data_IF_907211965141
#
_entry.id   IF_907211965141
#
_cell.length_a   1.000
_cell.length_b   1.000
_cell.length_c   1.000
_cell.angle_alpha   90.00
_cell.angle_beta   90.00
_cell.angle_gamma   90.00
#
_symmetry.space_group_name_H-M   'P 1'
#
loop_
_entity.id
_entity.type
_entity.pdbx_description
1 polymer ?
#
# COMPACT_ATOMS: atom_id res chain seq x y z
N UNK A 1 -18.11 33.05 13.18
CA UNK A 1 -16.84 32.86 12.33
C UNK A 1 -16.88 32.91 10.93
N UNK A 2 -16.54 34.17 10.33
CA UNK A 2 -16.44 34.39 9.13
C UNK A 2 -15.15 33.26 8.50
N UNK A 3 -15.59 32.12 7.77
CA UNK A 3 -14.58 30.89 6.72
C UNK A 3 -14.33 31.97 6.02
N UNK A 4 -12.90 32.52 5.40
CA UNK A 4 -12.53 33.04 4.16
C UNK A 4 -12.14 32.12 3.27
N UNK A 5 -12.79 31.97 2.03
CA UNK A 5 -12.69 31.40 1.20
C UNK A 5 -11.32 32.71 -0.19
N UNK A 6 -10.70 32.82 0.03
CA UNK A 6 -9.95 33.90 -1.15
C UNK A 6 -10.00 33.60 -2.31
N UNK A 7 -10.52 34.40 -3.67
CA UNK A 7 -10.54 34.71 -4.60
C UNK A 7 -9.31 35.05 -5.24
N UNK A 8 -8.54 34.08 -5.77
CA UNK A 8 -6.95 34.54 -6.08
C UNK A 8 -7.12 35.48 -7.21
N UNK A 9 -6.51 36.62 -7.54
CA UNK A 9 -6.47 37.45 -8.88
C UNK A 9 -5.99 37.17 -10.14
N UNK A 10 -6.75 36.99 -11.36
CA UNK A 10 -6.74 36.55 -12.86
C UNK A 10 -5.39 37.01 -13.09
N UNK A 11 -3.98 36.58 -12.82
CA UNK A 11 -3.13 37.47 -13.66
C UNK A 11 -2.95 36.69 -15.42
N UNK A 12 -3.18 38.32 -16.02
CA UNK A 12 -3.47 37.60 -17.28
C UNK A 12 -3.39 36.40 -18.11
N UNK A 13 -4.57 35.90 -18.14
CA UNK A 13 -5.40 34.83 -19.26
C UNK A 13 -5.28 33.52 -18.59
N UNK A 14 -4.27 33.46 -17.37
CA UNK A 14 -4.09 32.39 -17.11
C UNK A 14 -5.21 32.12 -15.42
N UNK A 15 -6.32 31.23 -15.40
CA UNK A 15 -7.22 30.74 -14.22
C UNK A 15 -6.23 29.81 -13.47
N UNK A 16 -5.69 30.30 -12.68
CA UNK A 16 -5.14 29.60 -11.33
C UNK A 16 -5.92 28.83 -10.83
N UNK A 17 -6.48 27.75 -10.92
CA UNK A 17 -7.19 26.84 -9.46
C UNK A 17 -6.46 27.65 -8.10
N UNK A 18 -7.48 27.89 -7.61
CA UNK A 18 -6.80 28.07 -6.25
C UNK A 18 -6.33 27.21 -5.49
N UNK A 19 -5.68 27.59 -4.25
CA UNK A 19 -4.97 26.68 -3.41
C UNK A 19 -3.17 26.78 -3.64
N UNK A 20 -2.88 27.30 -2.46
CA UNK A 20 -1.15 27.46 -2.21
C UNK A 20 -1.20 26.25 -1.22
N UNK A 21 -0.36 25.19 -2.00
CA UNK A 21 0.25 24.00 -0.39
C UNK A 21 0.96 24.59 0.24
N UNK A 22 0.71 24.89 1.83
CA UNK A 22 1.98 24.99 2.97
C UNK A 22 3.31 24.09 2.24
N UNK A 23 4.35 25.09 1.85
CA UNK A 23 5.87 25.03 1.46
C UNK A 23 5.74 24.84 0.06
N UNK A 24 5.11 25.02 -1.08
CA UNK A 24 5.07 25.30 -2.37
C UNK A 24 5.29 26.92 -3.00
N UNK A 25 6.58 27.04 -3.71
CA UNK A 25 7.05 28.52 -3.78
C UNK A 25 5.50 29.66 -4.12
N UNK A 26 5.68 30.38 -3.09
CA UNK A 26 4.56 31.53 -2.77
C UNK A 26 5.73 32.93 -3.42
N UNK A 27 4.59 33.34 -4.84
CA UNK A 27 5.52 34.84 -4.55
C UNK A 27 5.55 35.58 -3.64
N UNK A 28 6.55 35.49 -3.29
CA UNK A 28 6.60 36.67 -2.19
C UNK A 28 6.11 38.16 -2.73
N UNK A 29 5.59 38.37 -3.27
CA UNK A 29 4.81 39.41 -3.64
C UNK A 29 4.33 40.36 -2.66
N UNK A 30 4.85 41.01 -2.04
CA UNK A 30 4.47 41.77 -0.95
C UNK A 30 3.36 42.51 -1.00
N UNK A 31 3.60 43.20 -2.42
CA UNK A 31 2.24 44.10 -3.11
C UNK A 31 0.82 43.14 -3.63
N UNK A 32 0.62 41.79 -3.07
CA UNK A 32 -0.44 41.28 -3.50
C UNK A 32 -1.29 41.18 -2.31
N UNK A 33 -2.36 42.42 -2.16
CA UNK A 33 -3.63 43.06 -1.86
C UNK A 33 -4.64 41.54 -0.91
N UNK A 34 -4.36 40.61 -1.96
CA UNK A 34 -5.09 39.44 -1.22
C UNK A 34 -4.30 38.53 -0.35
N UNK A 35 -2.98 38.58 -0.71
CA UNK A 35 -2.31 37.31 0.21
C UNK A 35 -1.99 38.46 1.93
N UNK A 36 -1.67 39.30 1.39
CA UNK A 36 -1.77 40.73 2.92
C UNK A 36 -3.20 40.42 3.40
N UNK A 37 -4.52 40.44 3.14
CA UNK A 37 -5.71 40.32 3.72
C UNK A 37 -5.52 38.76 4.30
N UNK A 38 -4.82 37.78 3.28
CA UNK A 38 -5.18 35.98 4.35
C UNK A 38 -3.94 36.41 5.46
N UNK A 39 -2.89 36.55 5.96
CA UNK A 39 -2.30 37.08 6.75
C UNK A 39 -2.67 37.85 7.35
N UNK A 40 -2.82 38.99 7.81
CA UNK A 40 -4.59 39.52 8.49
C UNK A 40 -5.49 38.59 9.36
N UNK A 41 -5.96 37.96 8.39
CA UNK A 41 -7.10 37.08 8.81
C UNK A 41 -6.58 35.94 9.99
N UNK A 42 -5.40 35.74 9.36
CA UNK A 42 -4.10 34.39 9.96
C UNK A 42 -3.88 35.35 11.50
N UNK A 43 -3.95 36.05 11.65
CA UNK A 43 -3.23 36.85 12.62
C UNK A 43 -4.53 36.92 13.65
N UNK A 44 -5.47 37.53 13.42
CA UNK A 44 -6.22 37.56 13.90
C UNK A 44 -7.00 36.44 14.30
N UNK A 45 -6.69 35.48 14.32
CA UNK A 45 -7.54 34.10 14.76
C UNK A 45 -7.65 33.56 13.88
N UNK A 46 -8.38 33.99 12.12
CA UNK A 46 -9.13 32.84 11.79
C UNK A 46 -8.03 31.54 11.11
N UNK A 47 -9.16 30.51 11.07
CA UNK A 47 -8.54 29.20 10.52
C UNK A 47 -8.80 29.42 9.10
N UNK A 48 -7.93 28.54 7.97
CA UNK A 48 -7.79 28.45 6.84
C UNK A 48 -8.66 27.44 6.38
N UNK A 49 -9.40 27.22 5.57
CA UNK A 49 -9.77 25.10 5.71
C UNK A 49 -9.04 24.74 4.51
N UNK A 50 -8.63 23.66 4.80
CA UNK A 50 -7.72 22.83 4.15
C UNK A 50 -8.51 22.73 2.63
N UNK A 51 -7.49 22.46 1.69
CA UNK A 51 -7.96 22.27 0.30
C UNK A 51 -9.39 21.29 -0.05
N UNK A 52 -10.18 21.69 -0.23
CA UNK A 52 -11.20 20.30 -1.16
C UNK A 52 -10.92 20.62 -2.91
N UNK A 53 -10.33 19.33 -3.61
CA UNK A 53 -10.56 19.19 -4.59
C UNK A 53 -11.98 19.67 -5.17
N UNK A 54 -13.10 18.92 -4.84
CA UNK A 54 -14.36 18.56 -5.24
C UNK A 54 -14.98 20.17 -4.93
N UNK A 55 -14.32 21.27 -4.76
CA UNK A 55 -14.74 22.45 -4.50
C UNK A 55 -14.73 23.69 -5.34
N UNK A 56 -15.38 24.25 -6.02
CA UNK A 56 -15.21 25.41 -7.27
C UNK A 56 -16.17 26.44 -6.84
N UNK A 57 -16.08 27.81 -7.02
CA UNK A 57 -16.21 29.22 -6.74
C UNK A 57 -17.27 29.41 -8.14
N UNK A 58 -18.14 29.13 -7.47
CA UNK A 58 -19.71 29.50 -8.35
C UNK A 58 -19.65 31.59 -9.01
N UNK A 59 -19.09 32.25 -8.29
CA UNK A 59 -18.76 33.72 -7.98
C UNK A 59 -19.24 34.29 -6.91
N UNK A 60 -19.66 33.13 -5.78
CA UNK A 60 -20.89 34.09 -4.72
C UNK A 60 -19.95 33.16 -3.41
N UNK A 61 -19.44 32.12 -3.57
CA UNK A 61 -19.52 31.05 -2.64
C UNK A 61 -18.95 29.39 -3.25
N UNK A 62 -17.81 28.82 -2.54
CA UNK A 62 -17.27 27.35 -2.89
C UNK A 62 -18.38 26.49 -2.54
N UNK A 63 -18.68 26.09 -3.75
CA UNK A 63 -19.84 25.26 -3.98
C UNK A 63 -19.31 23.59 -4.18
N UNK A 64 -19.63 22.61 -3.71
CA UNK A 64 -19.31 21.62 -4.37
C UNK A 64 -19.43 21.20 -5.64
N UNK A 65 -18.56 20.92 -6.36
CA UNK A 65 -18.92 20.30 -7.89
C UNK A 65 -19.05 18.84 -7.68
N UNK A 66 -20.13 18.29 -8.24
CA UNK A 66 -20.40 16.76 -8.50
C UNK A 66 -19.16 15.89 -9.07
N UNK A 67 -18.93 16.71 -10.34
CA UNK A 67 -18.03 16.37 -11.43
C UNK A 67 -16.21 16.35 -10.52
N UNK A 68 -15.73 17.14 -10.06
CA UNK A 68 -14.75 17.38 -9.30
C UNK A 68 -14.50 16.46 -8.35
N UNK A 69 -15.84 16.43 -7.28
CA UNK A 69 -15.48 15.35 -6.22
C UNK A 69 -15.84 14.15 -6.39
N UNK A 70 -16.34 13.68 -7.58
CA UNK A 70 -16.11 12.58 -8.70
C UNK A 70 -14.65 11.81 -8.73
N UNK A 71 -14.46 13.21 -9.77
CA UNK A 71 -12.42 12.65 -10.05
C UNK A 71 -11.90 12.74 -9.12
N UNK A 72 -11.61 13.57 -7.80
CA UNK A 72 -10.87 13.16 -6.29
C UNK A 72 -11.09 12.30 -6.10
N UNK A 73 -12.08 11.48 -6.04
CA UNK A 73 -12.17 10.23 -5.23
C UNK A 73 -12.18 9.64 -6.07
N UNK A 74 -12.36 9.40 -7.61
CA UNK A 74 -11.37 8.33 -8.40
C UNK A 74 -9.69 8.56 -8.39
N UNK A 75 -9.31 9.32 -8.60
CA UNK A 75 -7.77 9.20 -7.94
C UNK A 75 -7.42 8.93 -6.51
N UNK A 76 -8.27 9.44 -5.77
CA UNK A 76 -7.90 8.38 -4.55
C UNK A 76 -8.02 7.07 -4.17
N UNK A 77 -9.23 6.05 -5.33
CA UNK A 77 -9.46 5.13 -5.49
C UNK A 77 -8.02 4.83 -5.82
N UNK A 78 -7.69 5.25 -6.94
CA UNK A 78 -6.76 4.42 -7.97
C UNK A 78 -5.18 5.06 -6.73
N UNK A 79 -4.72 5.85 -6.05
CA UNK A 79 -3.72 5.75 -5.53
C UNK A 79 -3.70 4.56 -4.15
N UNK A 80 -5.03 4.61 -3.37
CA UNK A 80 -5.14 3.71 -2.79
C UNK A 80 -5.05 2.41 -3.16
N UNK A 81 -5.30 1.72 -4.13
CA UNK A 81 -5.53 0.54 -5.42
C UNK A 81 -3.22 0.24 -5.14
N UNK A 82 -2.76 1.34 -5.69
CA UNK A 82 -1.49 1.45 -5.50
C UNK A 82 -0.84 0.92 -4.38
N UNK A 83 -1.31 1.42 -3.27
CA UNK A 83 -0.62 1.50 -1.62
C UNK A 83 -0.92 0.30 -0.95
N UNK A 84 -2.44 -0.48 -1.63
CA UNK A 84 -2.48 -1.51 -1.40
C UNK A 84 -1.47 -2.84 -1.99
N UNK A 85 -1.28 -2.58 -3.48
CA UNK A 85 -0.38 -3.80 -3.69
C UNK A 85 0.78 -3.47 -3.56
N UNK A 86 1.55 -2.37 -3.10
CA UNK A 86 2.96 -2.24 -2.17
C UNK A 86 3.07 -2.66 -1.01
N UNK A 87 2.17 -3.05 -0.29
CA UNK A 87 1.80 -3.40 1.08
C UNK A 87 1.39 -4.67 0.89
N UNK A 88 1.07 -5.39 -0.07
CA UNK A 88 1.01 -6.74 -0.01
C UNK A 88 2.49 -7.80 -0.37
N UNK A 89 3.18 -6.48 -1.51
CA UNK A 89 4.51 -7.11 -1.64
C UNK A 89 5.29 -7.11 -0.67
N UNK A 90 5.52 -5.82 0.34
CA UNK A 90 5.98 -5.55 1.19
C UNK A 90 5.68 -6.94 2.41
N UNK A 91 4.96 -6.81 2.66
CA UNK A 91 3.96 -7.62 3.71
C UNK A 91 4.97 -9.44 3.58
N UNK A 92 4.36 -9.40 2.13
CA UNK A 92 4.37 -11.22 2.16
C UNK A 92 6.26 -10.80 2.17
N UNK A 93 6.97 -9.97 1.77
CA UNK A 93 8.48 -10.44 1.75
C UNK A 93 8.72 -10.28 3.30
N UNK A 94 8.07 -9.65 4.22
CA UNK A 94 8.46 -9.34 5.68
C UNK A 94 8.21 -10.85 6.09
N UNK A 95 6.90 -11.56 5.73
CA UNK A 95 6.56 -13.05 6.73
C UNK A 95 7.42 -14.33 5.88
N UNK A 96 8.06 -13.61 4.83
CA UNK A 96 8.85 -15.04 4.23
C UNK A 96 10.15 -14.90 4.54
N UNK A 97 10.71 -13.64 5.25
CA UNK A 97 11.80 -13.75 5.34
C UNK A 97 13.12 -12.94 5.14
N UNK A 98 12.98 -12.74 3.04
CA UNK A 98 13.38 -12.66 1.99
C UNK A 98 14.11 -13.49 1.94
N UNK A 99 13.87 -14.14 0.86
CA UNK A 99 14.58 -15.56 1.07
C UNK A 99 15.10 -14.73 -0.54
N UNK A 100 16.76 -15.61 -0.42
CA UNK A 100 17.43 -15.06 -1.42
C UNK A 100 17.66 -15.53 -3.39
N UNK A 101 17.43 -15.42 -4.18
CA UNK A 101 17.27 -15.47 -5.60
C UNK A 101 17.58 -16.68 -5.58
N UNK A 102 18.93 -17.05 -4.94
CA UNK A 102 19.23 -18.49 -5.16
C UNK A 102 18.34 -19.14 -4.29
N UNK A 103 17.91 -19.38 -2.97
CA UNK A 103 16.94 -20.04 -2.58
C UNK A 103 15.56 -19.84 -3.41
N UNK A 104 15.10 -19.15 -4.40
CA UNK A 104 13.98 -19.08 -4.85
C UNK A 104 14.18 -20.01 -5.87
N UNK A 105 15.52 -19.84 -6.92
CA UNK A 105 15.47 -20.68 -8.26
C UNK A 105 15.50 -22.09 -7.76
N UNK A 106 16.30 -22.56 -6.16
CA UNK A 106 16.47 -23.67 -5.82
C UNK A 106 15.09 -24.38 -5.36
N UNK A 107 13.77 -23.92 -5.19
CA UNK A 107 12.68 -24.17 -4.40
C UNK A 107 12.47 -25.47 -4.98
N UNK A 108 12.13 -25.08 -6.00
CA UNK A 108 11.40 -26.08 -7.04
C UNK A 108 12.41 -27.95 -6.81
N UNK A 109 13.30 -27.71 -7.09
CA UNK A 109 14.29 -28.82 -6.71
C UNK A 109 14.08 -28.82 -5.45
N UNK A 110 14.02 -28.66 -4.16
CA UNK A 110 14.01 -28.90 -2.89
C UNK A 110 12.91 -29.36 -2.59
N UNK A 111 11.43 -28.66 -3.22
CA UNK A 111 10.31 -29.20 -3.13
C UNK A 111 10.08 -30.76 -3.34
N UNK A 112 10.81 -30.69 -4.46
CA UNK A 112 10.69 -32.40 -5.62
C UNK A 112 11.05 -33.28 -4.65
N UNK A 113 12.50 -33.01 -4.52
CA UNK A 113 13.61 -33.27 -3.59
C UNK A 113 12.90 -33.84 -2.14
N UNK A 114 11.91 -33.21 -1.59
CA UNK A 114 11.59 -33.25 -0.41
C UNK A 114 10.27 -34.29 -0.59
N UNK A 115 9.68 -33.86 -1.62
CA UNK A 115 8.26 -34.73 -2.00
C UNK A 115 9.02 -36.43 -2.17
N UNK A 116 9.91 -36.48 -3.02
CA UNK A 116 10.38 -37.81 -3.32
C UNK A 116 10.69 -38.80 -2.39
N UNK A 117 11.58 -38.25 -1.00
CA UNK A 117 12.16 -38.76 -0.37
C UNK A 117 10.99 -38.74 1.11
N UNK A 118 9.82 -37.58 1.13
CA UNK A 118 8.61 -38.47 1.97
C UNK A 118 7.87 -39.44 1.48
N UNK A 119 7.74 -39.53 0.18
CA UNK A 119 7.17 -40.77 -0.54
C UNK A 119 7.91 -41.78 -0.75
N UNK A 120 9.10 -41.76 -0.05
CA UNK A 120 10.25 -43.06 -0.50
C UNK A 120 10.15 -43.20 -2.03
N UNK A 121 9.88 -42.13 -2.96
CA UNK A 121 10.31 -42.58 -4.44
C UNK A 121 11.96 -42.85 -4.80
N UNK A 122 12.60 -42.85 -5.87
CA UNK A 122 13.63 -43.04 -6.65
C UNK A 122 13.56 -41.13 -6.38
N UNK A 123 14.84 -40.45 -6.30
CA UNK A 123 15.48 -39.17 -6.50
C UNK A 123 15.45 -38.91 -8.07
N UNK A 124 15.05 -37.53 -8.77
CA UNK A 124 15.99 -37.22 -10.10
C UNK A 124 17.57 -37.48 -9.83
N UNK A 125 18.49 -37.44 -10.95
CA UNK A 125 19.46 -37.14 -11.34
C UNK A 125 19.88 -36.21 -10.60
N UNK A 126 18.92 -34.73 -10.71
CA UNK A 126 19.78 -33.37 -10.06
C UNK A 126 19.03 -33.32 -8.68
N UNK A 127 18.29 -34.17 -8.32
CA UNK A 127 17.87 -34.36 -6.92
C UNK A 127 19.08 -34.74 -6.11
N UNK A 128 19.68 -36.34 -6.49
CA UNK A 128 20.58 -37.06 -5.83
C UNK A 128 21.93 -35.94 -5.82
N UNK A 129 22.15 -35.40 -6.75
CA UNK A 129 23.37 -34.39 -6.63
C UNK A 129 22.99 -33.43 -5.32
N UNK A 130 22.02 -32.63 -5.54
CA UNK A 130 21.67 -31.55 -4.47
C UNK A 130 21.68 -32.51 -3.04
N UNK A 131 21.22 -33.51 -2.71
CA UNK A 131 20.88 -34.12 -1.71
C UNK A 131 22.44 -34.51 -1.18
N UNK A 132 22.98 -35.20 -2.07
CA UNK A 132 25.20 -35.38 -1.77
C UNK A 132 25.85 -33.53 -1.70
N UNK A 133 25.41 -33.02 -2.52
CA UNK A 133 26.16 -31.63 -1.93
C UNK A 133 25.69 -31.15 -0.93
N UNK A 134 24.50 -31.35 -0.37
CA UNK A 134 24.01 -30.85 0.94
C UNK A 134 24.51 -31.78 2.17
N UNK A 135 25.18 -33.14 1.83
CA UNK A 135 26.07 -33.31 2.70
C UNK A 135 25.13 -34.62 3.76
N UNK A 136 23.27 -34.61 3.34
CA UNK A 136 22.76 -35.48 3.78
C UNK A 136 22.68 -36.92 3.19
N UNK A 137 24.14 -37.39 3.95
CA UNK A 137 23.99 -38.49 3.42
C UNK A 137 23.71 -40.02 4.26
N UNK A 138 22.90 -39.77 5.38
CA UNK A 138 22.06 -40.73 5.87
C UNK A 138 19.96 -40.60 5.69
N UNK A 139 19.84 -41.85 6.07
CA UNK A 139 17.98 -41.71 5.75
C UNK A 139 17.61 -40.98 6.41
N UNK A 140 18.17 -40.87 8.01
CA UNK A 140 17.29 -40.20 9.21
C UNK A 140 17.45 -38.89 8.75
N UNK A 141 18.81 -38.01 8.27
CA UNK A 141 19.18 -36.65 7.72
C UNK A 141 18.26 -36.11 6.63
N UNK A 142 18.11 -37.18 5.40
CA UNK A 142 16.99 -36.89 4.70
C UNK A 142 15.78 -36.38 4.60
N UNK A 143 15.22 -37.35 5.81
CA UNK A 143 13.91 -37.47 6.30
C UNK A 143 13.48 -36.28 7.10
N UNK A 144 14.45 -35.78 7.84
CA UNK A 144 14.52 -34.73 8.91
C UNK A 144 14.52 -33.59 8.27
N UNK A 145 15.18 -33.32 6.73
CA UNK A 145 15.35 -32.24 5.79
C UNK A 145 14.10 -32.00 5.02
N UNK A 146 13.86 -33.18 4.66
CA UNK A 146 12.48 -33.17 3.98
C UNK A 146 10.94 -32.52 4.49
N UNK A 147 11.03 -33.01 6.05
CA UNK A 147 9.73 -32.73 6.70
C UNK A 147 9.79 -31.45 6.90
N UNK A 148 10.98 -30.42 7.58
CA UNK A 148 11.25 -28.79 7.21
C UNK A 148 11.22 -28.45 6.16
N UNK A 149 11.30 -28.85 4.80
CA UNK A 149 11.15 -28.30 3.69
C UNK A 149 9.16 -28.36 3.16
N UNK A 150 8.67 -29.33 3.24
CA UNK A 150 7.46 -29.70 3.30
C UNK A 150 6.65 -28.44 4.53
N UNK A 151 6.91 -28.74 5.65
CA UNK A 151 6.79 -27.47 6.51
C UNK A 151 6.81 -26.43 6.14
N UNK A 152 7.87 -25.44 6.09
CA UNK A 152 8.31 -24.41 5.47
C UNK A 152 7.21 -23.89 3.75
N UNK A 153 7.18 -24.83 3.55
CA UNK A 153 6.38 -24.74 1.85
C UNK A 153 5.20 -24.28 2.42
N UNK A 154 4.98 -25.46 3.23
CA UNK A 154 2.90 -25.31 3.33
C UNK A 154 2.86 -23.94 4.54
N UNK A 155 3.74 -23.48 5.48
CA UNK A 155 3.91 -22.42 5.98
C UNK A 155 3.65 -21.17 5.27
N UNK A 156 4.53 -21.01 4.11
CA UNK A 156 4.78 -20.05 2.85
C UNK A 156 3.11 -19.84 2.05
N UNK A 157 2.89 -21.45 2.18
CA UNK A 157 1.24 -21.30 1.03
C UNK A 157 0.82 -20.69 1.96
N UNK A 158 0.42 -20.85 3.22
CA UNK A 158 -0.47 -20.28 4.07
C UNK A 158 -0.32 -18.73 4.01
N UNK A 159 0.64 -17.97 4.44
CA UNK A 159 0.90 -16.77 4.37
C UNK A 159 0.23 -16.34 3.01
N UNK A 160 1.06 -16.49 2.11
CA UNK A 160 0.53 -16.28 0.47
C UNK A 160 -0.91 -16.34 0.33
N UNK A 161 -1.45 -17.34 0.82
CA UNK A 161 -2.78 -17.32 0.78
C UNK A 161 -3.46 -15.89 1.67
N UNK A 162 -3.41 -15.96 2.57
CA UNK A 162 -3.70 -14.79 3.79
C UNK A 162 -3.62 -13.92 2.79
N UNK A 163 -2.46 -13.02 2.78
CA UNK A 163 -1.89 -12.24 2.06
C UNK A 163 -2.51 -11.47 1.23
N UNK A 164 -2.72 -12.68 -0.04
CA UNK A 164 -3.73 -12.42 -1.09
C UNK A 164 -5.29 -12.30 -0.64
N UNK A 165 -6.16 -12.75 -0.04
CA UNK A 165 -7.10 -12.62 0.95
C UNK A 165 -6.87 -10.96 0.96
N UNK A 166 -6.66 -10.35 1.76
CA UNK A 166 -6.19 -9.54 2.33
C UNK A 166 -6.07 -8.41 1.09
N UNK A 167 -5.34 -8.99 0.32
CA UNK A 167 -5.35 -7.18 -0.74
C UNK A 167 -6.74 -7.60 -1.52
N UNK A 168 -7.49 -8.84 -1.60
CA UNK A 168 -8.67 -8.51 -2.61
C UNK A 168 -9.57 -8.20 -2.10
N UNK A 169 -10.13 -8.30 -0.08
CA UNK A 169 -10.70 -8.17 0.71
C UNK A 169 -10.67 -5.99 0.57
N UNK A 170 -9.43 -5.69 0.75
CA UNK A 170 -8.97 -4.29 0.71
C UNK A 170 -9.23 -3.46 -0.69
N UNK A 171 -8.83 -4.26 -1.67
CA UNK A 171 -9.30 -3.97 -2.75
C UNK A 171 -10.84 -3.80 -3.34
N UNK A 172 -11.48 -4.86 -2.73
CA UNK A 172 -13.30 -4.56 -3.21
C UNK A 172 -13.24 -3.68 -1.90
N UNK A 173 -13.19 -3.39 -0.73
CA UNK A 173 -13.55 -2.24 -0.14
C UNK A 173 -13.43 -0.90 -0.57
N UNK A 174 -12.09 -0.82 -1.14
CA UNK A 174 -12.03 0.90 -1.69
C UNK A 174 -12.47 1.06 -3.14
N UNK A 175 -13.08 -0.20 -3.73
CA UNK A 175 -13.94 0.06 -5.15
C UNK A 175 -14.97 0.48 -4.98
N UNK A 176 -15.38 -0.24 -3.62
CA UNK A 176 -16.94 0.33 -3.40
C UNK A 176 -17.03 1.65 -2.28
N UNK A 177 -15.90 2.08 -1.95
CA UNK A 177 -15.61 2.96 -1.08
C UNK A 177 -16.79 4.13 -1.57
N UNK A 178 -17.10 5.47 -0.88
CA UNK A 178 -18.06 6.54 -1.04
C UNK A 178 -17.19 7.78 -0.85
N UNK A 179 -16.54 7.63 -0.39
CA UNK A 179 -15.67 8.65 -0.19
C UNK A 179 -14.05 8.55 0.67
N UNK A 180 -13.12 9.45 0.39
CA UNK A 180 -12.07 9.74 0.80
C UNK A 180 -11.74 8.75 2.25
N UNK A 181 -12.41 9.38 3.34
CA UNK A 181 -12.55 8.88 4.60
C UNK A 181 -12.32 7.40 4.94
N UNK A 182 -13.67 6.89 4.37
CA UNK A 182 -13.71 5.64 3.98
C UNK A 182 -12.62 4.84 3.46
N UNK A 183 -12.36 5.48 2.56
CA UNK A 183 -10.70 5.09 1.98
C UNK A 183 -9.68 4.69 3.08
N UNK A 184 -9.73 5.71 3.97
CA UNK A 184 -8.37 6.05 4.98
C UNK A 184 -9.10 5.02 5.74
N UNK A 185 -9.86 4.38 6.46
CA UNK A 185 -10.23 3.78 7.12
C UNK A 185 -10.32 2.36 6.50
N UNK A 186 -10.53 1.99 5.34
CA UNK A 186 -10.04 0.48 4.87
C UNK A 186 -8.74 0.32 5.03
N UNK A 187 -7.62 1.46 4.86
CA UNK A 187 -6.31 1.19 4.32
C UNK A 187 -5.79 0.78 6.14
N UNK A 188 -6.16 1.43 6.71
CA UNK A 188 -5.83 1.48 8.32
C UNK A 188 -6.22 0.09 8.84
N UNK A 189 -7.77 -0.03 8.88
CA UNK A 189 -7.89 -1.78 8.77
C UNK A 189 -7.40 -3.04 8.06
N UNK A 190 -6.67 -2.75 6.81
CA UNK A 190 -6.13 -3.61 6.28
C UNK A 190 -4.54 -3.73 6.87
N UNK A 191 -4.05 -2.77 7.37
CA UNK A 191 -2.92 -2.46 8.00
C UNK A 191 -2.95 -3.35 9.44
N UNK A 192 -4.00 -3.37 10.23
CA UNK A 192 -4.10 -3.70 11.40
C UNK A 192 -4.71 -5.43 11.47
N UNK A 193 -5.26 -6.13 10.50
CA UNK A 193 -4.89 -6.99 10.06
C UNK A 193 -4.21 -8.01 9.68
N UNK A 194 -3.62 -7.36 9.24
CA UNK A 194 -1.90 -7.83 8.26
C UNK A 194 -1.21 -8.08 9.76
N UNK A 195 -0.70 -7.14 10.16
CA UNK A 195 -0.31 -7.08 12.01
C UNK A 195 -0.50 -8.40 12.86
N UNK A 196 -2.60 -8.64 12.81
CA UNK A 196 -2.62 -9.20 13.77
C UNK A 196 -2.68 -10.59 12.83
N UNK A 197 -2.36 -10.92 11.45
CA UNK A 197 -2.24 -12.16 10.85
C UNK A 197 -0.68 -12.46 11.17
N UNK A 198 0.15 -11.59 11.18
CA UNK A 198 1.49 -11.67 11.59
C UNK A 198 1.70 -12.27 12.43
N UNK A 199 1.34 -12.01 13.74
CA UNK A 199 1.74 -12.09 15.06
C UNK A 199 0.89 -13.58 15.05
N UNK A 200 -0.08 -13.83 14.38
CA UNK A 200 -0.56 -15.30 14.80
C UNK A 200 0.58 -16.66 14.04
N UNK A 201 1.34 -16.06 12.92
CA UNK A 201 2.20 -17.01 12.06
C UNK A 201 3.65 -17.06 13.40
N UNK A 202 3.30 -16.32 14.27
CA UNK A 202 4.66 -15.77 15.28
C UNK A 202 4.36 -17.44 16.60
N UNK A 203 3.13 -17.70 16.31
CA UNK A 203 3.54 -19.00 17.24
C UNK A 203 3.03 -19.86 17.08
#
# INVERSE_FOLDING_TARGET
MQNIYMEMPTVAGVRMPGIIAAGVQVPQDEFNETWRQFQDFVADGGVPLPFDGARQWDGQSYVLDDELAAQSLAEAKKQALLRVDAFHAEAVQTMVDNPTQVEKDTWALKLETAGAITAGSELSAAGEQFVAAAGLNDAAARRSWATSVLANATAYAKIVGLAERLRDDARTAIRAAKDEAEITDILTAQTEAAHAAASRLQR
#
